data_IF_460929300886
#
_entry.id   IF_460929300886
#
_cell.length_a   1.000
_cell.length_b   1.000
_cell.length_c   1.000
_cell.angle_alpha   90.00
_cell.angle_beta   90.00
_cell.angle_gamma   90.00
#
_symmetry.space_group_name_H-M   'P 1'
#
loop_
_entity.id
_entity.type
_entity.pdbx_description
1 polymer ?
#
# COMPACT_ATOMS: atom_id res chain seq x y z
N UNK A 1 17.71 -11.41 -19.93
CA UNK A 1 17.90 -9.92 -19.43
C UNK A 1 15.75 -9.67 -19.87
N UNK A 2 15.55 -9.04 -18.98
CA UNK A 2 13.91 -7.97 -18.97
C UNK A 2 13.95 -6.73 -18.95
N UNK A 3 12.76 -6.10 -19.73
CA UNK A 3 12.81 -4.72 -19.84
C UNK A 3 11.46 -4.19 -19.86
N UNK A 4 10.79 -3.34 -19.23
CA UNK A 4 9.43 -3.23 -19.20
C UNK A 4 9.68 -1.57 -19.08
N UNK A 5 8.55 -0.99 -19.43
CA UNK A 5 7.89 0.55 -19.44
C UNK A 5 6.94 0.13 -17.96
N UNK A 6 7.17 1.25 -17.35
CA UNK A 6 6.37 1.31 -16.00
C UNK A 6 4.47 1.82 -16.47
N UNK A 7 4.64 2.70 -17.75
CA UNK A 7 3.30 3.08 -17.74
C UNK A 7 2.59 1.84 -19.01
N UNK A 8 2.81 1.00 -19.42
CA UNK A 8 2.41 0.05 -20.11
C UNK A 8 1.85 -0.86 -19.21
N UNK A 9 1.87 -1.24 -18.16
CA UNK A 9 1.24 -1.99 -16.77
C UNK A 9 0.38 -1.66 -16.54
N UNK A 10 -0.18 -2.57 -16.17
CA UNK A 10 -1.86 -2.76 -15.10
C UNK A 10 -1.60 -1.54 -14.40
N UNK A 11 -2.46 -0.59 -13.89
CA UNK A 11 -2.87 -0.31 -12.05
C UNK A 11 -3.83 -1.09 -11.74
N UNK A 12 -3.39 -1.24 -10.14
CA UNK A 12 -3.77 -2.35 -9.13
C UNK A 12 -4.62 -1.10 -8.68
N UNK A 13 -5.71 -1.85 -8.08
CA UNK A 13 -6.43 -1.12 -6.75
C UNK A 13 -5.69 -1.03 -5.91
N UNK A 14 -5.42 -0.17 -5.13
CA UNK A 14 -4.92 0.32 -3.72
C UNK A 14 -5.65 1.72 -3.53
N UNK A 15 -5.28 1.94 -2.29
CA UNK A 15 -5.14 3.43 -1.72
C UNK A 15 -4.11 4.54 -2.47
N UNK A 16 -3.88 4.55 -3.71
CA UNK A 16 -2.98 5.36 -4.66
C UNK A 16 -3.51 4.95 -5.99
N UNK A 17 -3.32 6.61 -6.19
CA UNK A 17 -3.92 7.19 -7.56
C UNK A 17 -3.66 5.81 -9.15
N UNK A 18 -1.72 5.71 -9.01
CA UNK A 18 -1.36 5.17 -9.19
C UNK A 18 -0.40 3.58 -8.35
N UNK A 19 -0.46 2.29 -8.57
CA UNK A 19 0.24 1.32 -8.31
C UNK A 19 0.29 0.34 -9.07
N UNK A 20 1.93 0.36 -9.80
CA UNK A 20 1.96 -0.54 -10.80
C UNK A 20 3.11 -1.78 -10.06
N UNK A 21 2.56 -2.95 -10.15
CA UNK A 21 3.58 -4.27 -10.12
C UNK A 21 4.75 -4.42 -11.02
N UNK A 22 5.98 -4.50 -10.41
CA UNK A 22 6.95 -4.47 -11.32
C UNK A 22 7.89 -6.03 -11.05
N UNK A 23 7.61 -6.71 -10.10
CA UNK A 23 8.38 -8.06 -9.83
C UNK A 23 7.91 -8.95 -10.85
N UNK A 24 6.77 -9.21 -11.10
CA UNK A 24 6.93 -10.07 -12.25
C UNK A 24 6.86 -10.15 -13.72
N UNK A 25 6.47 -8.76 -13.78
CA UNK A 25 7.12 -8.30 -15.59
C UNK A 25 8.31 -8.46 -15.77
N UNK A 26 9.04 -7.99 -14.63
CA UNK A 26 10.70 -8.25 -14.52
C UNK A 26 11.46 -9.57 -14.01
N UNK A 27 10.55 -10.45 -13.33
CA UNK A 27 10.46 -11.85 -13.33
C UNK A 27 11.68 -12.00 -12.24
N UNK A 28 11.37 -10.75 -11.29
CA UNK A 28 12.14 -11.18 -9.74
C UNK A 28 11.82 -11.95 -9.27
N UNK A 29 12.45 -12.66 -8.26
CA UNK A 29 12.54 -14.05 -7.81
C UNK A 29 12.26 -13.53 -6.36
N UNK A 30 13.37 -13.03 -5.54
CA UNK A 30 13.87 -12.57 -4.33
C UNK A 30 13.13 -11.36 -3.61
N UNK A 31 13.11 -10.28 -4.32
CA UNK A 31 12.79 -9.11 -4.58
C UNK A 31 11.47 -8.58 -5.03
N UNK A 32 10.71 -7.90 -4.13
CA UNK A 32 9.26 -7.33 -4.69
C UNK A 32 9.35 -5.56 -4.73
N UNK A 33 9.33 -5.26 -5.61
CA UNK A 33 8.90 -3.94 -6.37
C UNK A 33 7.61 -3.08 -6.93
N UNK A 34 7.46 -2.09 -6.16
CA UNK A 34 5.89 -1.73 -6.94
C UNK A 34 6.07 -0.11 -6.93
N UNK A 35 5.30 0.49 -8.16
CA UNK A 35 5.95 1.74 -8.50
C UNK A 35 4.42 2.23 -7.75
N UNK A 36 4.66 3.71 -7.25
CA UNK A 36 3.41 4.52 -6.79
C UNK A 36 3.46 6.21 -7.24
N UNK A 37 2.35 6.60 -7.29
CA UNK A 37 1.94 7.79 -7.84
C UNK A 37 0.73 7.98 -6.68
N UNK A 38 0.90 8.96 -6.12
CA UNK A 38 -0.32 9.37 -4.98
C UNK A 38 -0.70 11.08 -4.89
N UNK A 39 -2.09 10.65 -5.14
CA UNK A 39 -2.21 12.35 -4.94
C UNK A 39 -2.35 13.22 -3.33
N UNK A 40 -2.61 14.12 -3.35
CA UNK A 40 -3.45 14.10 -1.66
C UNK A 40 -4.21 13.60 -1.08
N UNK A 41 -4.06 13.11 0.26
CA UNK A 41 -4.32 12.15 0.65
C UNK A 41 -4.10 10.96 0.42
N UNK A 42 -3.57 10.64 -0.48
CA UNK A 42 -3.69 9.01 -0.84
C UNK A 42 -2.82 8.47 0.17
N UNK A 43 -2.46 7.42 -0.43
CA UNK A 43 -1.90 6.37 0.76
C UNK A 43 -0.94 5.24 -0.03
N UNK A 44 0.07 4.66 0.41
CA UNK A 44 0.63 3.13 0.08
C UNK A 44 0.43 2.21 0.07
N UNK A 45 -0.49 2.15 1.57
CA UNK A 45 -0.99 0.77 2.35
C UNK A 45 -2.45 1.05 2.14
N UNK A 46 -3.76 0.10 2.51
CA UNK A 46 -4.81 0.14 2.59
C UNK A 46 -5.23 0.81 4.36
N UNK A 47 -3.94 -0.31 5.27
CA UNK A 47 -4.05 -0.46 6.97
C UNK A 47 -2.50 -0.15 7.34
N UNK A 48 -2.27 0.19 8.36
CA UNK A 48 -1.29 0.36 9.11
C UNK A 48 -0.74 -0.89 9.51
N UNK A 49 0.31 -1.22 8.73
CA UNK A 49 0.62 -2.69 8.64
C UNK A 49 2.30 -2.95 9.10
N UNK A 50 2.21 -4.17 9.26
CA UNK A 50 3.87 -5.02 9.69
C UNK A 50 4.00 -6.10 8.73
N UNK A 51 5.42 -6.55 8.39
CA UNK A 51 5.44 -7.75 7.84
C UNK A 51 6.12 -8.80 8.94
N UNK A 52 6.18 -9.91 8.52
CA UNK A 52 6.68 -11.21 9.27
C UNK A 52 8.31 -10.80 9.49
N UNK A 53 8.39 -11.13 8.19
CA UNK A 53 9.90 -11.36 7.57
C UNK A 53 10.51 -10.82 6.81
N UNK A 54 9.78 -9.42 6.26
CA UNK A 54 10.04 -8.44 5.26
C UNK A 54 10.41 -7.66 5.61
N UNK A 55 11.74 -7.03 5.27
CA UNK A 55 11.91 -5.47 5.49
C UNK A 55 11.32 -4.60 4.46
N UNK A 56 10.98 -3.72 3.97
CA UNK A 56 10.38 -2.70 3.28
C UNK A 56 11.23 -1.44 3.28
N UNK A 57 11.80 -1.06 1.70
CA UNK A 57 12.25 0.42 1.71
C UNK A 57 11.62 1.16 0.80
N UNK A 58 11.39 2.29 1.25
CA UNK A 58 10.39 3.39 0.04
C UNK A 58 11.56 4.14 -0.47
N UNK A 59 11.80 4.89 -1.41
CA UNK A 59 12.66 5.37 -2.57
C UNK A 59 11.47 6.71 -3.33
N UNK A 60 11.61 8.24 -2.62
CA UNK A 60 10.25 8.93 -2.75
C UNK A 60 11.51 9.60 -4.04
N UNK A 61 10.76 9.55 -5.23
CA UNK A 61 11.21 10.59 -6.51
C UNK A 61 11.40 11.50 -6.68
N UNK A 62 9.81 12.35 -6.02
CA UNK A 62 8.86 13.22 -6.15
C UNK A 62 8.30 13.66 -5.20
N UNK A 63 8.07 14.56 -4.77
CA UNK A 63 6.93 14.95 -3.61
C UNK A 63 7.35 14.88 -1.97
N UNK A 64 7.09 14.83 -0.98
CA UNK A 64 6.93 14.74 0.30
C UNK A 64 5.52 13.50 0.61
N UNK A 65 6.49 12.01 1.20
CA UNK A 65 5.97 11.01 1.71
C UNK A 65 5.99 11.26 3.14
N UNK A 66 4.64 10.63 3.74
CA UNK A 66 4.47 11.34 5.39
C UNK A 66 4.04 9.76 6.01
N UNK A 67 5.27 8.95 6.92
CA UNK A 67 5.40 7.82 7.28
C UNK A 67 4.70 7.68 8.67
N UNK A 68 3.45 7.07 9.16
CA UNK A 68 2.89 6.92 9.93
C UNK A 68 3.99 6.22 10.79
N UNK A 69 4.41 5.81 12.15
CA UNK A 69 5.14 4.79 12.56
C UNK A 69 4.83 4.57 14.49
N UNK A 70 5.84 3.89 14.95
CA UNK A 70 5.51 3.97 16.39
C UNK A 70 5.94 4.74 17.18
N UNK A 71 6.80 5.31 16.64
CA UNK A 71 7.73 6.44 16.96
C UNK A 71 7.12 8.27 16.77
N UNK A 72 6.27 8.04 15.77
CA UNK A 72 5.68 9.43 15.22
C UNK A 72 5.69 9.44 13.69
N UNK A 73 4.50 10.22 13.27
CA UNK A 73 5.28 10.71 11.93
C UNK A 73 6.72 11.04 11.25
N UNK A 74 7.16 10.91 10.04
CA UNK A 74 8.42 10.43 9.87
C UNK A 74 7.78 11.68 8.17
N UNK A 75 8.38 12.37 7.87
CA UNK A 75 8.57 13.03 6.05
C UNK A 75 9.76 12.32 5.84
N UNK A 76 9.61 12.08 4.47
CA UNK A 76 10.53 11.63 3.32
C UNK A 76 10.58 12.69 2.36
N UNK A 77 11.37 13.12 1.92
CA UNK A 77 11.54 14.05 1.05
C UNK A 77 12.01 13.43 -0.60
N UNK A 78 11.62 13.97 -1.81
CA UNK A 78 12.54 13.50 -2.89
C UNK A 78 14.03 13.64 -2.81
N UNK A 79 14.40 12.10 -3.40
CA UNK A 79 15.83 11.59 -2.98
C UNK A 79 15.93 10.84 -2.06
N UNK A 80 15.32 11.13 -1.05
CA UNK A 80 15.33 10.21 0.26
C UNK A 80 14.41 9.22 0.32
N UNK A 81 15.28 7.69 1.21
CA UNK A 81 14.62 6.82 1.37
C UNK A 81 14.47 6.18 3.09
N UNK A 82 13.86 5.59 3.24
CA UNK A 82 13.40 4.88 4.79
C UNK A 82 13.28 3.57 4.70
N UNK A 83 13.98 2.99 5.67
CA UNK A 83 13.38 1.31 5.54
C UNK A 83 12.72 1.33 6.83
N UNK A 84 12.29 0.10 6.51
CA UNK A 84 11.26 -0.33 8.09
C UNK A 84 11.61 -1.73 7.76
N UNK A 85 12.16 -2.22 9.36
CA UNK A 85 12.67 -3.64 9.43
C UNK A 85 11.39 -4.63 9.47
N UNK A 86 11.75 -5.79 9.75
CA UNK A 86 10.50 -6.95 9.85
C UNK A 86 9.82 -6.21 11.27
N UNK A 87 8.54 -6.43 11.66
CA UNK A 87 7.94 -6.39 12.58
C UNK A 87 7.56 -4.84 13.25
N UNK A 88 8.22 -4.17 11.74
CA UNK A 88 7.74 -2.74 12.32
C UNK A 88 6.51 -1.95 11.59
N UNK A 89 5.63 -1.66 12.83
CA UNK A 89 4.58 -0.99 11.71
C UNK A 89 4.83 0.26 10.54
N UNK A 90 3.89 0.53 10.13
CA UNK A 90 4.43 1.82 9.18
C UNK A 90 3.35 1.73 7.95
N UNK A 91 2.81 2.83 7.50
CA UNK A 91 1.46 3.26 6.94
C UNK A 91 2.32 4.95 6.22
N UNK A 92 2.30 4.99 4.98
CA UNK A 92 3.27 6.34 4.08
C UNK A 92 1.76 6.91 3.75
N UNK A 93 1.61 8.15 3.71
CA UNK A 93 0.95 8.98 2.85
C UNK A 93 1.23 9.98 2.16
N UNK A 94 -0.21 10.11 1.46
CA UNK A 94 0.96 11.93 1.09
C UNK A 94 -0.12 12.84 1.71
N UNK A 95 0.24 13.65 2.64
CA UNK A 95 -0.23 14.85 3.02
C UNK A 95 -0.11 16.15 2.96
N UNK A 96 0.83 16.63 1.68
CA UNK A 96 1.16 16.99 1.02
C UNK A 96 -0.14 17.57 -0.03
N UNK A 97 0.10 18.96 -0.90
CA UNK A 97 -0.44 19.55 -1.94
C UNK A 97 -0.20 18.95 -3.14
N UNK A 98 1.20 18.64 -3.05
CA UNK A 98 2.13 18.07 -4.54
C UNK A 98 1.78 16.31 -4.55
N UNK A 99 1.94 15.69 -5.98
CA UNK A 99 1.84 14.21 -6.43
C UNK A 99 3.22 13.94 -5.65
N UNK A 100 3.13 12.38 -5.07
CA UNK A 100 4.77 12.10 -4.56
C UNK A 100 4.26 10.91 -5.49
N UNK A 101 5.88 10.35 -6.18
CA UNK A 101 5.93 9.88 -6.46
C UNK A 101 6.99 8.57 -6.22
N UNK A 102 6.97 7.39 -5.95
CA UNK A 102 7.69 6.40 -4.92
C UNK A 102 7.96 5.30 -5.48
N UNK A 103 9.28 4.44 -5.26
CA UNK A 103 9.08 2.82 -5.57
C UNK A 103 9.27 2.38 -3.63
N UNK A 104 8.66 1.46 -3.66
CA UNK A 104 8.31 0.38 -2.82
C UNK A 104 8.62 -0.65 -3.11
N UNK A 105 10.30 -1.22 -2.44
CA UNK A 105 10.62 -2.27 -2.23
C UNK A 105 10.75 -3.15 -0.79
N UNK A 106 10.44 -4.63 -1.14
CA UNK A 106 10.61 -5.60 -0.39
C UNK A 106 11.47 -6.58 -0.13
N UNK A 107 12.14 -7.44 0.58
CA UNK A 107 12.91 -8.17 0.73
C UNK A 107 12.90 -8.51 2.14
N UNK A 108 13.00 -10.15 1.81
CA UNK A 108 12.46 -11.35 0.84
C UNK A 108 10.98 -10.95 0.15
N UNK A 109 11.01 -11.59 -1.00
CA UNK A 109 9.65 -11.68 -1.37
C UNK A 109 8.62 -12.23 -0.95
N UNK A 110 8.70 -13.16 -0.13
CA UNK A 110 7.74 -13.64 0.58
C UNK A 110 7.81 -12.98 2.30
N UNK A 111 6.94 -12.30 2.39
CA UNK A 111 6.73 -11.28 3.02
C UNK A 111 6.08 -12.09 4.58
N UNK A 112 5.75 -13.49 4.59
CA UNK A 112 5.72 -14.31 5.72
C UNK A 112 3.91 -13.62 6.50
N UNK A 113 3.59 -13.67 7.30
CA UNK A 113 2.63 -13.09 8.46
C UNK A 113 2.74 -11.48 7.60
N UNK A 114 1.40 -11.16 7.29
CA UNK A 114 1.21 -9.73 7.68
C UNK A 114 0.04 -9.02 7.83
N UNK A 115 0.48 -8.23 9.39
CA UNK A 115 -0.71 -7.76 10.47
C UNK A 115 -1.13 -6.55 10.01
N UNK A 116 -2.79 -5.98 9.31
CA UNK A 116 -3.40 -4.97 8.73
C UNK A 116 -4.31 -3.86 10.32
N UNK A 117 -3.65 -3.09 10.48
CA UNK A 117 -4.21 -2.38 12.12
C UNK A 117 -5.59 -1.38 11.08
N UNK A 118 -7.00 -1.61 10.90
CA UNK A 118 -7.86 -0.61 10.84
C UNK A 118 -9.05 -0.41 12.09
N UNK A 119 -9.80 0.71 12.14
CA UNK A 119 -10.12 0.82 13.35
C UNK A 119 -11.19 0.12 12.85
N UNK A 120 -12.09 -0.58 13.66
CA UNK A 120 -13.67 -1.45 13.83
C UNK A 120 -14.22 -0.40 14.25
N UNK A 121 -15.47 0.16 14.01
CA UNK A 121 -16.43 0.90 14.45
C UNK A 121 -17.20 -0.27 15.59
N UNK A 122 -17.09 -1.33 15.04
CA UNK A 122 -18.22 -2.67 16.67
C UNK A 122 -17.20 -2.93 17.28
N UNK A 123 -15.70 -2.78 17.02
CA UNK A 123 -14.62 -3.34 18.55
C UNK A 123 -14.16 -2.61 18.96
N UNK A 124 -14.33 -0.50 18.20
CA UNK A 124 -14.01 0.31 18.78
C UNK A 124 -13.09 0.31 19.40
N UNK A 125 -11.86 -0.28 18.52
CA UNK A 125 -10.55 -0.35 18.60
C UNK A 125 -9.63 -0.49 17.25
N UNK A 126 -8.18 -0.17 16.89
CA UNK A 126 -7.92 -0.81 16.05
C UNK A 126 -7.84 -2.61 15.94
N UNK A 127 -8.07 -3.14 15.06
CA UNK A 127 -8.32 -4.66 15.00
C UNK A 127 -7.54 -5.03 13.39
N UNK A 128 -6.74 -6.12 13.48
CA UNK A 128 -6.14 -6.96 12.18
C UNK A 128 -7.55 -7.29 11.18
N UNK A 129 -6.82 -6.63 10.02
CA UNK A 129 -8.41 -6.98 8.70
C UNK A 129 -7.31 -7.62 8.03
N UNK A 130 -8.66 -8.55 7.31
CA UNK A 130 -8.68 -9.30 6.16
C UNK A 130 -8.81 -8.34 5.42
N UNK A 131 -8.09 -8.21 3.86
CA UNK A 131 -8.31 -8.20 2.75
C UNK A 131 -8.94 -8.76 1.35
N UNK A 132 -10.01 -8.30 1.08
CA UNK A 132 -11.02 -8.87 -0.12
C UNK A 132 -10.96 -8.36 -1.52
N UNK A 133 -10.14 -9.51 -2.28
CA UNK A 133 -10.32 -8.45 -3.63
C UNK A 133 -11.99 -9.55 -4.57
N UNK A 134 -12.21 -8.26 -5.11
CA UNK A 134 -13.31 -9.03 -5.72
C UNK A 134 -12.80 -9.48 -7.23
N UNK A 135 -12.82 -10.71 -7.17
CA UNK A 135 -12.08 -11.89 -8.02
C UNK A 135 -13.27 -12.27 -9.43
N UNK A 136 -14.22 -11.29 -9.39
CA UNK A 136 -15.74 -11.41 -10.25
C UNK A 136 -15.05 -11.16 -11.68
N UNK A 137 -14.59 -12.10 -13.14
CA UNK A 137 -14.18 -11.24 -14.23
C UNK A 137 -14.96 -10.36 -14.65
N UNK A 138 -16.21 -10.18 -14.31
CA UNK A 138 -17.00 -9.23 -14.92
C UNK A 138 -16.79 -7.67 -14.12
N UNK A 139 -16.01 -7.69 -12.79
CA UNK A 139 -15.25 -6.67 -11.95
C UNK A 139 -14.40 -6.44 -12.58
N UNK A 140 -14.01 -6.42 -13.30
CA UNK A 140 -12.09 -6.36 -14.12
C UNK A 140 -12.45 -5.05 -14.62
N UNK A 141 -11.66 -4.13 -14.17
CA UNK A 141 -11.24 -3.00 -14.90
C UNK A 141 -11.76 -1.65 -13.73
N UNK A 142 -12.76 -0.68 -14.13
CA UNK A 142 -12.92 0.96 -13.00
C UNK A 142 -13.96 -0.07 -11.45
N UNK A 143 -14.35 -1.29 -12.01
CA UNK A 143 -15.65 -1.72 -10.93
C UNK A 143 -14.80 -2.54 -10.38
N UNK A 144 -13.24 -2.82 -10.29
CA UNK A 144 -12.63 -3.31 -9.27
C UNK A 144 -13.00 -3.15 -7.86
N UNK A 145 -12.81 -3.84 -6.86
CA UNK A 145 -13.08 -3.80 -5.34
C UNK A 145 -12.42 -4.61 -4.62
N UNK A 146 -11.74 -3.76 -3.49
CA UNK A 146 -10.89 -4.32 -2.93
C UNK A 146 -12.26 -3.95 -1.23
N UNK A 147 -11.94 -5.15 -0.12
CA UNK A 147 -13.08 -4.66 1.54
C UNK A 147 -11.74 -5.15 1.94
N UNK A 148 -12.04 -4.65 3.07
CA UNK A 148 -11.44 -4.79 4.55
C UNK A 148 -12.46 -5.23 5.12
N UNK A 149 -12.45 -6.36 5.91
CA UNK A 149 -13.27 -6.77 7.49
C UNK A 149 -12.25 -7.38 8.59
N UNK A 150 -12.72 -6.36 9.66
CA UNK A 150 -12.36 -7.01 10.65
C UNK A 150 -12.02 -8.30 11.02
N UNK A 151 -11.37 -8.94 11.77
CA UNK A 151 -11.03 -10.56 11.60
C UNK A 151 -11.52 -10.94 13.22
N UNK A 152 -11.78 -10.38 14.11
CA UNK A 152 -12.40 -10.75 15.02
C UNK A 152 -14.26 -10.52 15.17
N UNK A 153 -14.60 -9.58 14.44
CA UNK A 153 -16.40 -9.57 14.45
C UNK A 153 -16.61 -9.43 13.05
N UNK A 154 -15.73 -9.81 11.94
CA UNK A 154 -16.22 -9.73 10.42
C UNK A 154 -16.91 -8.04 10.07
N UNK A 155 -16.81 -7.48 10.32
CA UNK A 155 -17.48 -5.63 10.02
C UNK A 155 -16.40 -5.58 8.96
N UNK A 156 -16.88 -4.21 8.07
CA UNK A 156 -16.14 -3.98 7.05
C UNK A 156 -15.76 -3.06 7.30
N UNK A 157 -14.15 -2.76 7.25
CA UNK A 157 -13.67 -1.83 7.70
C UNK A 157 -12.64 -1.11 7.03
N UNK A 158 -13.13 -1.29 5.75
CA UNK A 158 -12.94 -0.23 4.52
C UNK A 158 -13.24 -0.57 3.42
N UNK A 159 -13.44 0.08 2.32
CA UNK A 159 -13.59 -0.42 0.72
C UNK A 159 -13.27 0.59 -0.46
N UNK A 160 -12.47 0.10 -1.25
CA UNK A 160 -11.72 0.48 -2.33
C UNK A 160 -11.87 0.31 -4.01
N UNK A 161 -12.22 1.37 -4.64
CA UNK A 161 -12.68 0.80 -5.98
C UNK A 161 -11.14 1.60 -7.07
N UNK A 162 -10.92 0.57 -8.29
CA UNK A 162 -9.93 1.51 -8.84
C UNK A 162 -10.31 3.31 -9.51
N UNK A 163 -9.57 3.76 -9.10
CA UNK A 163 -9.55 5.15 -9.63
C UNK A 163 -10.07 6.02 -8.69
N UNK A 164 -11.33 6.02 -8.02
CA UNK A 164 -11.44 6.27 -6.63
C UNK A 164 -10.59 5.98 -5.13
N UNK A 165 -9.92 7.07 -4.72
CA UNK A 165 -9.06 6.82 -3.52
C UNK A 165 -9.20 8.41 -3.17
N UNK A 166 -10.23 8.49 -2.10
CA UNK A 166 -10.44 9.83 -1.28
C UNK A 166 -9.81 9.01 -0.18
N UNK A 167 -9.24 9.90 0.15
CA UNK A 167 -7.90 9.78 0.99
C UNK A 167 -8.49 8.85 2.97
N UNK A 168 -9.69 9.03 3.17
CA UNK A 168 -10.31 8.69 4.62
C UNK A 168 -11.08 7.44 4.10
N UNK A 169 -10.59 6.39 4.74
CA UNK A 169 -11.22 5.29 5.03
C UNK A 169 -10.91 5.54 6.56
N UNK A 170 -12.45 5.77 7.25
CA UNK A 170 -11.98 5.60 9.30
C UNK A 170 -11.16 4.50 9.39
#
# INVERSE_FOLDING_TARGET
MKKVRIEELENSVQPAAVMRRLTEPLGLSDLAINYYELEPGDSFAFAYHKHEIQEEVFYVQAGTATFETEEGPIEVDAGELIRFDREEFQRGWNRGDERVVALALGAPLDYGRQIKLRYCSVCEEPTDTRLERDTDPASRGEDAVVTGHCKECGTETGRWYRGSMPGEVP
#
